data_IF_106647649565
#
_entry.id   IF_106647649565
#
_cell.length_a   1.000
_cell.length_b   1.000
_cell.length_c   1.000
_cell.angle_alpha   90.00
_cell.angle_beta   90.00
_cell.angle_gamma   90.00
#
_symmetry.space_group_name_H-M   'P 1'
#
loop_
_entity.id
_entity.type
_entity.pdbx_description
1 polymer ?
#
# COMPACT_ATOMS: atom_id res chain seq x y z
N UNK A 1 14.74 23.28 -2.26
CA UNK A 1 13.32 21.99 -2.42
C UNK A 1 12.78 21.28 -0.97
N UNK A 2 12.33 21.51 -0.61
CA UNK A 2 11.63 20.02 -0.09
C UNK A 2 11.52 19.08 -0.12
N UNK A 3 12.67 17.94 0.33
CA UNK A 3 12.38 16.37 -0.31
C UNK A 3 11.03 16.34 -0.38
N UNK A 4 10.95 14.63 -0.41
CA UNK A 4 9.82 14.26 -1.00
C UNK A 4 9.36 13.91 0.38
N UNK A 5 7.84 14.00 0.41
CA UNK A 5 7.30 13.72 1.93
C UNK A 5 6.44 12.82 1.46
N UNK A 6 6.67 11.47 1.36
CA UNK A 6 6.69 10.42 0.94
C UNK A 6 4.50 10.06 1.76
N UNK A 7 4.55 10.73 3.05
CA UNK A 7 3.52 10.24 4.48
C UNK A 7 2.33 11.21 3.20
N UNK A 8 2.81 12.23 3.06
CA UNK A 8 1.83 13.81 2.44
C UNK A 8 1.55 13.16 0.77
N UNK A 9 2.45 12.26 0.23
CA UNK A 9 2.09 11.63 -0.70
C UNK A 9 0.99 10.76 -0.69
N UNK A 10 1.46 9.86 -0.45
CA UNK A 10 0.40 8.46 0.17
C UNK A 10 -0.83 9.37 0.33
N UNK A 11 -1.26 10.50 1.44
CA UNK A 11 -2.37 10.41 2.06
C UNK A 11 -2.85 11.20 0.69
N UNK A 12 -2.60 11.76 -0.42
CA UNK A 12 -2.43 12.68 -1.75
C UNK A 12 -3.87 11.55 -2.66
N UNK A 13 -2.63 10.11 -2.60
CA UNK A 13 -3.28 9.00 -3.31
C UNK A 13 -4.67 8.44 -2.82
N UNK A 14 -4.69 8.29 -1.12
CA UNK A 14 -5.82 7.99 -0.62
C UNK A 14 -7.03 8.91 -0.73
N UNK A 15 -6.43 10.18 -0.99
CA UNK A 15 -7.72 11.00 -1.36
C UNK A 15 -8.22 10.70 -2.50
N UNK A 16 -7.66 10.36 -3.60
CA UNK A 16 -8.21 10.15 -4.77
C UNK A 16 -9.04 8.50 -4.99
N UNK A 17 -9.21 8.33 -3.94
CA UNK A 17 -9.63 6.68 -3.97
C UNK A 17 -8.95 6.02 -4.89
N UNK A 18 -7.89 5.35 -5.02
CA UNK A 18 -6.88 4.49 -5.50
C UNK A 18 -6.51 3.90 -4.41
N UNK A 19 -6.51 2.40 -4.10
CA UNK A 19 -6.48 1.51 -3.41
C UNK A 19 -5.25 1.32 -3.20
N UNK A 20 -4.65 1.28 -1.52
CA UNK A 20 -3.22 1.59 -1.39
C UNK A 20 -3.39 0.44 -0.56
N UNK A 21 -2.73 -0.79 -0.44
CA UNK A 21 -2.68 -1.85 -0.28
C UNK A 21 -1.17 -2.30 0.49
N UNK A 22 -1.09 -2.46 1.89
CA UNK A 22 0.28 -3.50 2.08
C UNK A 22 0.12 -4.91 2.98
N UNK A 23 0.99 -5.30 2.54
CA UNK A 23 1.21 -6.91 2.96
C UNK A 23 1.19 -7.40 3.58
N UNK A 24 0.16 -7.75 5.14
CA UNK A 24 -0.01 -8.35 6.40
C UNK A 24 1.57 -9.16 6.68
N UNK A 25 1.96 -9.41 5.97
CA UNK A 25 3.23 -11.05 6.29
C UNK A 25 3.87 -10.04 6.36
N UNK A 26 4.49 -8.92 5.32
CA UNK A 26 5.27 -8.34 5.36
C UNK A 26 5.92 -7.32 6.51
N UNK A 27 4.65 -6.69 6.70
CA UNK A 27 4.05 -5.69 7.94
C UNK A 27 4.56 -6.71 9.48
N UNK A 28 4.21 -8.15 9.19
CA UNK A 28 4.61 -8.56 10.67
C UNK A 28 5.65 -9.32 10.68
N UNK A 29 6.95 -9.18 9.50
CA UNK A 29 7.86 -9.43 9.56
C UNK A 29 8.91 -8.74 10.06
N UNK A 30 8.36 -7.47 9.62
CA UNK A 30 8.86 -6.07 10.19
C UNK A 30 8.40 -5.38 11.04
N UNK A 31 7.62 -5.96 12.33
CA UNK A 31 7.09 -5.31 13.30
C UNK A 31 5.94 -4.00 12.90
N UNK A 32 5.43 -3.74 12.07
CA UNK A 32 5.08 -2.96 12.00
C UNK A 32 3.68 -2.92 12.42
N UNK A 33 3.27 -2.19 13.36
CA UNK A 33 1.38 -2.55 13.62
C UNK A 33 0.67 -1.55 12.94
N UNK A 34 -0.87 -1.87 12.65
CA UNK A 34 -1.75 -1.48 11.66
C UNK A 34 -1.90 0.09 12.05
N UNK A 35 -1.51 0.65 13.13
CA UNK A 35 -1.78 1.21 13.79
C UNK A 35 -0.66 2.60 13.41
N UNK A 36 0.57 2.01 12.94
CA UNK A 36 1.56 2.61 12.21
C UNK A 36 1.06 3.05 11.27
N UNK A 37 0.26 3.07 9.95
CA UNK A 37 -0.02 2.52 9.04
C UNK A 37 -0.40 4.28 8.59
N UNK A 38 -0.41 4.74 7.57
CA UNK A 38 -1.30 5.32 6.97
C UNK A 38 -2.68 5.72 7.09
N UNK A 39 -3.58 6.35 8.00
CA UNK A 39 -5.17 5.52 7.77
C UNK A 39 -5.45 5.65 6.07
N UNK A 40 -6.38 4.64 5.91
CA UNK A 40 -6.87 4.42 4.59
C UNK A 40 -5.51 3.50 4.10
N UNK A 41 -4.38 2.32 4.30
CA UNK A 41 -3.59 2.00 3.47
C UNK A 41 -4.81 0.51 4.04
N UNK A 42 -5.02 -0.64 2.88
CA UNK A 42 -5.71 -1.74 3.12
C UNK A 42 -4.70 -2.72 3.39
N UNK A 43 -4.95 -3.72 4.28
CA UNK A 43 -4.11 -4.81 4.15
C UNK A 43 -4.42 -6.31 3.30
N UNK A 44 -3.80 -6.57 3.31
CA UNK A 44 -4.04 -7.79 2.45
C UNK A 44 -3.21 -8.94 2.43
N UNK A 45 -4.13 -10.24 2.43
CA UNK A 45 -2.64 -11.16 2.59
C UNK A 45 -1.73 -11.10 1.66
N UNK A 46 -0.47 -12.18 1.55
CA UNK A 46 0.23 -12.27 0.08
C UNK A 46 -0.40 -13.12 -1.30
N UNK A 47 -1.05 -13.87 -0.13
CA UNK A 47 -2.34 -14.47 -1.69
C UNK A 47 -3.35 -13.35 -2.30
N UNK A 48 -3.69 -12.64 -1.95
CA UNK A 48 -4.09 -11.64 -2.39
C UNK A 48 -3.49 -10.81 -3.45
N UNK A 49 -2.18 -10.55 -3.77
CA UNK A 49 -1.45 -9.98 -4.99
C UNK A 49 -1.60 -11.00 -5.91
N UNK A 50 -1.66 -11.89 -5.72
CA UNK A 50 -2.19 -12.92 -7.49
C UNK A 50 -3.56 -12.47 -7.82
N UNK A 51 -4.81 -12.32 -7.37
CA UNK A 51 -5.52 -11.82 -7.85
C UNK A 51 -5.69 -10.50 -8.03
N UNK A 52 -4.99 -9.44 -7.46
CA UNK A 52 -4.61 -8.52 -8.14
C UNK A 52 -4.12 -8.09 -9.39
N UNK A 53 -3.21 -9.06 -9.71
CA UNK A 53 -2.29 -9.17 -10.88
C UNK A 53 -3.24 -9.59 -11.96
N UNK A 54 -4.37 -10.62 -11.39
CA UNK A 54 -5.33 -11.14 -12.69
C UNK A 54 -6.30 -10.32 -12.90
N UNK A 55 -6.77 -9.16 -12.12
CA UNK A 55 -7.33 -8.31 -12.21
C UNK A 55 -7.41 -7.24 -13.03
N UNK A 56 -5.80 -6.75 -13.41
CA UNK A 56 -5.57 -5.86 -14.68
C UNK A 56 -4.73 -6.74 -15.43
N UNK A 57 -4.52 -5.26 -16.57
CA UNK A 57 -3.90 -5.39 -18.01
C UNK A 57 -2.21 -5.44 -18.04
N UNK A 58 -1.63 -4.62 -16.95
CA UNK A 58 -0.72 -4.49 -16.83
C UNK A 58 -0.30 -3.94 -15.21
N UNK A 59 1.08 -4.57 -15.21
CA UNK A 59 1.71 -4.44 -13.73
C UNK A 59 3.13 -3.68 -14.04
N UNK A 60 3.00 -2.68 -13.38
CA UNK A 60 4.48 -1.71 -13.27
C UNK A 60 4.96 -1.80 -11.64
N UNK A 61 6.23 -2.66 -11.64
CA UNK A 61 6.96 -3.15 -10.31
C UNK A 61 8.49 -2.28 -10.56
N UNK A 62 8.55 -2.47 -9.03
CA UNK A 62 10.03 -1.06 -8.82
C UNK A 62 10.37 -2.14 -7.80
#
# INVERSE_FOLDING_TARGET
MKGSDLVRDIKAIIATKIPLCAVAEDLADRGIQSSQLVPGIEQIQRSGIARLIEGNDRILSW
#
